data_IF_318568967852
#
_entry.id   IF_318568967852
#
_cell.length_a   1.000
_cell.length_b   1.000
_cell.length_c   1.000
_cell.angle_alpha   90.00
_cell.angle_beta   90.00
_cell.angle_gamma   90.00
#
_symmetry.space_group_name_H-M   'P 1'
#
loop_
_entity.id
_entity.type
_entity.pdbx_description
1 polymer ?
#
# COMPACT_ATOMS: atom_id res chain seq x y z
N UNK A 1 -6.69 -3.01 10.33
CA UNK A 1 -7.07 -1.56 10.72
C UNK A 1 -6.41 -1.08 12.09
N UNK A 2 -5.62 0.33 12.64
CA UNK A 2 -5.20 0.56 13.46
C UNK A 2 -6.30 1.66 13.65
N UNK A 3 -6.32 1.06 15.08
CA UNK A 3 -8.01 1.81 15.84
C UNK A 3 -7.11 3.12 16.26
N UNK A 4 -7.58 4.40 16.06
CA UNK A 4 -7.15 5.35 16.67
C UNK A 4 -6.50 5.07 18.41
N UNK A 5 -8.13 4.39 19.31
CA UNK A 5 -6.77 3.82 20.81
C UNK A 5 -5.71 3.21 20.69
N UNK A 6 -5.26 2.44 19.66
CA UNK A 6 -3.99 1.12 19.23
C UNK A 6 -3.36 2.17 18.71
N UNK A 7 -3.09 3.44 18.25
CA UNK A 7 -2.34 4.00 17.78
C UNK A 7 -1.79 5.28 19.19
N UNK A 8 -2.84 5.79 19.91
CA UNK A 8 -2.28 6.28 20.61
C UNK A 8 -1.54 5.56 21.86
N UNK A 9 -2.09 4.52 22.66
CA UNK A 9 -1.65 3.61 23.17
C UNK A 9 -0.27 2.94 22.95
N UNK A 10 0.42 2.73 21.57
CA UNK A 10 1.75 2.03 21.25
C UNK A 10 2.19 3.74 20.85
N UNK A 11 1.91 5.17 20.50
CA UNK A 11 2.89 6.30 20.50
C UNK A 11 2.75 7.23 22.36
N UNK A 12 1.86 7.05 22.80
CA UNK A 12 2.37 7.42 24.34
C UNK A 12 3.03 6.61 25.55
N UNK A 13 2.71 5.09 24.66
CA UNK A 13 2.92 4.24 25.72
C UNK A 13 2.48 4.12 26.86
N UNK A 14 3.50 4.52 28.47
CA UNK A 14 3.00 4.79 29.81
C UNK A 14 2.91 6.23 29.93
N UNK A 15 3.25 6.97 28.99
CA UNK A 15 3.19 8.30 29.75
C UNK A 15 1.90 8.96 30.23
N UNK A 16 2.06 9.97 31.52
CA UNK A 16 0.91 9.92 32.18
C UNK A 16 0.66 11.23 31.21
N UNK A 17 -0.76 11.73 31.13
CA UNK A 17 -1.51 12.83 30.75
C UNK A 17 -0.55 14.15 30.45
N UNK A 18 0.24 14.28 31.92
CA UNK A 18 1.22 15.39 32.21
C UNK A 18 1.39 15.38 31.00
N UNK A 19 2.83 14.64 31.11
CA UNK A 19 3.82 14.45 30.00
C UNK A 19 3.81 14.54 28.83
N UNK A 20 2.80 13.73 28.81
CA UNK A 20 1.98 14.09 26.75
C UNK A 20 1.57 15.55 26.89
N UNK A 21 1.09 15.70 27.72
CA UNK A 21 1.08 17.49 27.79
C UNK A 21 1.94 18.56 27.41
N UNK A 22 3.05 18.40 28.41
CA UNK A 22 4.47 18.80 27.88
C UNK A 22 5.40 18.73 26.72
N UNK A 23 5.35 17.26 26.43
CA UNK A 23 5.88 17.37 25.35
C UNK A 23 4.88 17.66 23.47
N UNK A 24 3.53 17.47 23.92
CA UNK A 24 2.97 17.82 22.50
C UNK A 24 2.26 19.16 22.42
N UNK A 25 2.51 20.48 23.47
CA UNK A 25 1.81 21.57 23.88
C UNK A 25 0.67 21.34 23.69
N UNK A 26 -0.27 20.44 23.85
CA UNK A 26 -1.65 20.27 24.07
C UNK A 26 -1.60 20.08 25.84
N UNK A 27 -2.78 21.36 25.84
CA UNK A 27 -3.47 21.56 26.85
C UNK A 27 -3.86 20.23 27.84
N UNK A 28 -3.42 19.72 28.97
CA UNK A 28 -4.01 18.47 29.67
C UNK A 28 -5.91 18.41 29.72
N UNK A 29 -6.10 19.75 30.06
CA UNK A 29 -7.88 19.65 30.05
C UNK A 29 -8.56 19.05 28.71
N UNK A 30 -7.78 19.61 27.70
CA UNK A 30 -8.16 19.03 26.23
C UNK A 30 -7.86 18.05 26.02
N UNK A 31 -6.44 17.05 26.57
CA UNK A 31 -6.25 15.49 26.46
C UNK A 31 -7.65 14.70 27.14
N UNK A 32 -7.16 15.29 28.68
CA UNK A 32 -8.02 14.50 29.37
C UNK A 32 -9.49 14.40 29.01
N UNK A 33 -10.36 15.33 27.91
CA UNK A 33 -11.45 15.13 27.02
C UNK A 33 -11.60 14.62 26.29
N UNK A 34 -10.52 14.36 25.27
CA UNK A 34 -10.80 14.40 24.02
C UNK A 34 -10.17 12.63 23.66
N UNK A 35 -9.06 12.38 24.64
CA UNK A 35 -8.46 10.88 24.75
C UNK A 35 -9.66 10.06 24.94
N UNK A 36 -9.20 8.88 24.35
CA UNK A 36 -8.58 8.32 23.08
C UNK A 36 -8.87 8.89 21.80
N UNK A 37 -10.16 9.19 21.71
CA UNK A 37 -11.25 8.73 20.32
C UNK A 37 -11.23 10.35 19.94
N UNK A 38 -11.33 11.21 19.95
CA UNK A 38 -11.77 12.40 19.74
C UNK A 38 -10.56 13.92 19.22
N UNK A 39 -9.37 13.12 19.24
CA UNK A 39 -8.52 14.51 18.36
C UNK A 39 -8.44 14.73 17.14
N UNK A 40 -8.61 16.31 17.51
CA UNK A 40 -8.78 16.90 16.01
C UNK A 40 -7.07 16.71 15.20
N UNK A 41 -7.32 16.84 13.32
CA UNK A 41 -6.33 16.63 12.61
C UNK A 41 -4.68 17.43 13.30
N UNK A 42 -4.74 18.74 13.87
CA UNK A 42 -3.62 19.52 13.99
C UNK A 42 -2.84 18.72 15.64
N UNK A 43 -4.23 18.03 16.14
CA UNK A 43 -3.39 17.67 18.13
C UNK A 43 -2.72 16.32 17.16
N UNK A 44 -3.29 15.33 16.50
CA UNK A 44 -2.69 14.04 15.79
C UNK A 44 -1.31 14.39 15.36
N UNK A 45 -1.25 15.58 14.76
CA UNK A 45 0.12 15.91 14.19
C UNK A 45 1.20 16.43 15.56
N UNK A 46 0.35 16.85 16.35
CA UNK A 46 1.90 17.66 17.55
C UNK A 46 2.12 16.41 18.49
N UNK A 47 1.12 15.42 18.45
CA UNK A 47 1.36 14.15 19.34
C UNK A 47 2.36 13.44 18.78
N UNK A 48 2.16 13.20 17.26
CA UNK A 48 3.21 12.41 16.15
C UNK A 48 4.46 12.95 16.01
N UNK A 49 4.52 14.51 15.85
CA UNK A 49 5.66 14.72 16.11
C UNK A 49 6.54 14.89 17.63
N UNK A 50 5.83 15.12 18.56
CA UNK A 50 6.49 15.04 20.00
C UNK A 50 6.69 13.33 20.08
N UNK A 51 6.10 12.55 19.84
CA UNK A 51 6.98 11.02 19.79
C UNK A 51 7.39 10.53 18.60
N UNK A 52 8.01 11.60 17.63
CA UNK A 52 8.80 10.95 16.94
C UNK A 52 8.10 9.87 15.99
N UNK A 53 7.20 9.93 15.84
CA UNK A 53 6.53 8.78 14.86
C UNK A 53 5.57 9.51 13.52
N UNK A 54 5.43 8.67 12.64
CA UNK A 54 4.80 9.11 11.52
C UNK A 54 3.39 10.03 11.43
N UNK A 55 3.32 10.85 11.59
CA UNK A 55 1.76 11.63 11.58
C UNK A 55 0.57 10.98 10.76
N UNK A 56 0.48 10.49 9.61
CA UNK A 56 -0.33 9.39 8.96
C UNK A 56 -0.65 8.79 9.36
N UNK A 57 -0.12 7.47 10.38
CA UNK A 57 -0.31 6.90 10.75
C UNK A 57 -1.90 6.71 11.70
N UNK A 58 -1.40 8.22 12.84
CA UNK A 58 -2.92 8.65 13.14
C UNK A 58 -3.66 9.18 12.90
N UNK A 59 -3.83 9.84 11.65
CA UNK A 59 -4.39 10.42 10.61
C UNK A 59 -5.30 9.50 10.27
N UNK A 60 -5.01 8.28 9.54
CA UNK A 60 -5.77 7.35 9.02
C UNK A 60 -6.22 6.53 10.37
N UNK A 61 -5.78 6.27 11.43
CA UNK A 61 -6.60 5.79 12.90
C UNK A 61 -7.37 6.38 13.36
N UNK A 62 -7.54 7.80 13.38
CA UNK A 62 -8.55 8.74 13.14
C UNK A 62 -9.52 8.99 12.33
N UNK A 63 -9.47 8.26 11.22
CA UNK A 63 -10.41 8.64 10.24
C UNK A 63 -10.30 9.59 9.18
N UNK A 64 -9.25 10.49 9.44
CA UNK A 64 -8.99 11.73 8.22
C UNK A 64 -8.18 11.27 7.05
N UNK A 65 -7.82 10.65 7.15
CA UNK A 65 -7.49 9.68 5.89
C UNK A 65 -8.08 8.12 5.93
N UNK A 66 -7.70 7.63 4.74
CA UNK A 66 -8.26 6.50 3.94
C UNK A 66 -6.71 5.73 3.61
N UNK A 67 -6.68 4.72 3.52
CA UNK A 67 -5.08 3.76 3.30
C UNK A 67 -5.31 4.31 1.53
N UNK A 68 -6.01 4.66 0.57
CA UNK A 68 -6.10 5.09 -0.78
C UNK A 68 -5.08 6.30 -0.76
N UNK A 69 -5.45 6.88 0.30
CA UNK A 69 -5.17 8.86 0.07
C UNK A 69 -3.34 8.64 0.46
N UNK A 70 -3.19 7.53 0.98
CA UNK A 70 -1.65 7.16 1.65
C UNK A 70 -0.78 6.57 0.20
N UNK A 71 -1.35 5.56 -0.73
CA UNK A 71 -1.36 4.71 -1.55
C UNK A 71 -0.94 5.81 -2.89
N UNK A 72 -2.10 6.56 -2.97
CA UNK A 72 -2.00 7.08 -4.43
C UNK A 72 -0.85 8.53 -3.74
N UNK A 73 -0.13 9.04 -2.09
CA UNK A 73 1.01 9.88 -2.84
C UNK A 73 2.26 8.84 -2.74
N UNK A 74 2.21 7.58 -1.86
CA UNK A 74 3.05 7.05 -1.61
C UNK A 74 3.82 5.81 -3.39
N UNK A 75 2.74 6.22 -4.26
CA UNK A 75 3.11 5.05 -5.34
C UNK A 75 4.00 6.40 -6.61
N UNK A 76 3.81 7.34 -6.47
CA UNK A 76 4.58 7.71 -7.54
C UNK A 76 5.54 8.74 -6.92
N UNK A 77 5.95 9.68 -5.90
CA UNK A 77 7.57 9.90 -4.83
C UNK A 77 8.17 8.85 -5.53
N UNK A 78 8.15 7.55 -4.02
CA UNK A 78 8.60 6.75 -3.82
C UNK A 78 9.43 5.88 -4.86
N UNK A 79 9.11 5.63 -5.86
CA UNK A 79 10.03 5.30 -6.88
C UNK A 79 11.04 5.89 -7.20
N UNK A 80 10.63 7.06 -7.47
CA UNK A 80 11.71 8.12 -7.85
C UNK A 80 12.36 8.25 -7.16
N UNK A 81 12.57 8.57 -5.84
CA UNK A 81 13.38 8.61 -5.05
C UNK A 81 13.79 7.71 -4.13
N UNK A 82 13.69 6.19 -4.66
CA UNK A 82 14.29 5.18 -4.45
C UNK A 82 15.75 5.36 -4.90
N UNK A 83 16.84 4.80 -4.15
CA UNK A 83 18.36 4.77 -4.55
C UNK A 83 18.13 3.04 -5.46
N UNK A 84 19.28 2.98 -6.37
CA UNK A 84 19.41 1.63 -6.96
C UNK A 84 19.14 0.47 -6.49
N UNK A 85 19.85 0.57 -5.22
CA UNK A 85 20.04 -0.31 -4.45
C UNK A 85 18.33 -1.05 -3.65
N UNK A 86 17.85 -0.10 -2.95
CA UNK A 86 16.73 -0.26 -2.99
C UNK A 86 15.76 -0.57 -3.81
N UNK A 87 15.92 -0.18 -5.38
CA UNK A 87 15.19 -0.38 -6.56
C UNK A 87 15.29 -2.36 -6.60
N UNK A 88 16.52 -2.45 -6.73
CA UNK A 88 17.44 -4.04 -6.94
C UNK A 88 16.61 -4.94 -5.70
N UNK A 89 16.93 -4.91 -4.63
CA UNK A 89 16.31 -4.93 -3.46
C UNK A 89 14.85 -5.59 -3.60
N UNK A 90 13.96 -4.34 -3.94
CA UNK A 90 12.35 -4.32 -4.35
C UNK A 90 12.17 -5.23 -5.82
N UNK A 91 12.65 -5.39 -6.67
CA UNK A 91 12.66 -6.22 -7.10
C UNK A 91 12.89 -7.70 -7.01
N UNK A 92 14.13 -8.13 -6.45
CA UNK A 92 14.72 -9.50 -5.95
C UNK A 92 13.69 -10.07 -5.05
N UNK A 93 12.91 -9.18 -4.20
CA UNK A 93 11.83 -9.48 -3.14
C UNK A 93 10.43 -9.31 -4.51
N UNK A 94 10.13 -9.12 -5.01
CA UNK A 94 9.05 -9.30 -5.83
C UNK A 94 9.05 -10.62 -7.30
N UNK A 95 10.76 -10.84 -7.49
CA UNK A 95 10.58 -12.00 -8.05
C UNK A 95 11.00 -13.44 -7.15
N UNK A 96 11.05 -13.47 -5.81
CA UNK A 96 10.95 -14.42 -4.73
C UNK A 96 9.58 -14.58 -4.37
N UNK A 97 8.68 -13.49 -3.90
CA UNK A 97 7.09 -13.72 -4.11
C UNK A 97 6.57 -13.71 -5.30
N UNK A 98 6.48 -13.51 -6.25
CA UNK A 98 6.49 -14.37 -7.67
C UNK A 98 6.91 -15.11 -8.15
N UNK A 99 7.99 -16.06 -7.52
CA UNK A 99 8.16 -17.15 -7.10
C UNK A 99 6.50 -18.03 -7.19
N UNK A 100 5.55 -17.88 -6.17
CA UNK A 100 4.44 -18.64 -6.17
C UNK A 100 3.35 -18.41 -7.48
N UNK A 101 3.94 -17.35 -8.21
CA UNK A 101 3.13 -17.88 -9.85
C UNK A 101 4.37 -18.43 -10.69
N UNK A 102 5.49 -18.17 -10.43
CA UNK A 102 6.75 -18.96 -11.05
C UNK A 102 6.61 -20.29 -11.45
N UNK A 103 5.43 -21.05 -11.97
CA UNK A 103 5.53 -22.44 -12.05
C UNK A 103 5.64 -22.19 -13.64
N UNK A 104 6.03 -21.04 -14.40
CA UNK A 104 6.59 -20.80 -15.72
C UNK A 104 8.04 -21.28 -15.41
N UNK A 105 8.89 -20.44 -14.73
CA UNK A 105 10.31 -20.33 -14.51
C UNK A 105 11.23 -21.53 -14.84
N UNK A 106 11.04 -22.21 -13.42
CA UNK A 106 11.29 -23.98 -12.75
C UNK A 106 10.89 -25.00 -13.80
N UNK A 107 10.37 -24.69 -15.01
CA UNK A 107 10.14 -25.62 -16.26
C UNK A 107 11.34 -25.38 -16.73
N UNK A 108 11.69 -27.10 -17.46
CA UNK A 108 12.56 -26.84 -18.65
C UNK A 108 11.82 -25.91 -19.73
N UNK A 109 13.20 -25.76 -20.44
CA UNK A 109 12.22 -24.75 -21.81
C UNK A 109 12.02 -25.56 -22.73
N UNK A 110 11.83 -26.71 -22.71
CA UNK A 110 11.07 -27.59 -23.49
C UNK A 110 9.64 -27.87 -23.35
N UNK A 111 9.10 -26.85 -22.27
CA UNK A 111 7.71 -27.29 -21.57
C UNK A 111 7.61 -25.87 -22.06
N UNK A 112 8.03 -24.95 -22.13
CA UNK A 112 8.29 -23.25 -22.30
C UNK A 112 7.67 -23.09 -23.61
N UNK A 113 8.26 -23.58 -24.52
CA UNK A 113 8.12 -23.73 -26.00
C UNK A 113 7.53 -25.45 -26.81
N UNK A 114 6.60 -25.23 -26.98
CA UNK A 114 5.90 -25.88 -27.69
C UNK A 114 4.35 -25.49 -28.39
N UNK A 115 4.38 -24.32 -29.07
CA UNK A 115 2.95 -23.96 -30.28
C UNK A 115 4.26 -23.50 -31.56
N UNK A 116 3.89 -24.73 -32.09
CA UNK A 116 4.34 -24.65 -33.67
C UNK A 116 4.27 -23.40 -34.01
N UNK A 117 4.64 -22.79 -34.70
CA UNK A 117 4.54 -21.74 -35.40
C UNK A 117 3.31 -21.58 -36.83
N UNK A 118 2.57 -22.73 -36.71
CA UNK A 118 1.70 -23.51 -37.77
C UNK A 118 0.60 -23.76 -37.19
N UNK A 119 0.27 -23.88 -35.65
CA UNK A 119 -0.54 -23.91 -35.07
C UNK A 119 -1.18 -22.28 -35.47
N UNK A 120 -0.15 -20.98 -34.81
CA UNK A 120 -0.65 -19.86 -34.96
C UNK A 120 -1.22 -19.17 -36.21
N UNK A 121 -0.14 -19.62 -37.04
CA UNK A 121 -1.40 -19.24 -38.81
C UNK A 121 -2.55 -20.04 -38.50
N UNK A 122 -2.95 -20.97 -38.40
CA UNK A 122 -4.07 -21.90 -38.64
C UNK A 122 -5.07 -20.93 -38.08
N UNK A 123 -5.05 -20.60 -36.79
CA UNK A 123 -6.06 -20.08 -35.81
C UNK A 123 -6.37 -18.67 -36.35
N UNK A 124 -5.55 -17.80 -37.42
CA UNK A 124 -5.61 -16.38 -37.85
C UNK A 124 -6.40 -16.83 -39.08
N UNK A 125 -6.51 -18.03 -39.49
CA UNK A 125 -7.47 -17.96 -40.69
C UNK A 125 -9.33 -18.48 -40.34
N UNK A 126 -9.23 -18.79 -39.49
CA UNK A 126 -11.20 -19.35 -39.13
C UNK A 126 -11.61 -17.92 -38.64
N UNK A 127 -11.16 -16.78 -38.46
CA UNK A 127 -12.13 -15.66 -38.05
C UNK A 127 -12.63 -14.63 -39.43
N UNK A 128 -12.35 -15.34 -40.32
CA UNK A 128 -12.76 -14.52 -41.53
C UNK A 128 -13.81 -14.61 -42.83
N UNK A 129 -15.13 -15.18 -42.15
CA UNK A 129 -16.08 -15.67 -43.01
C UNK A 129 -17.31 -15.97 -42.51
N UNK A 130 -18.43 -15.67 -42.16
CA UNK A 130 -19.19 -15.38 -42.41
C UNK A 130 -20.60 -14.64 -41.99
N UNK A 131 -20.68 -13.11 -43.00
CA UNK A 131 -21.66 -12.74 -43.25
C UNK A 131 -22.17 -12.28 -44.47
N UNK A 132 -23.36 -12.11 -45.34
CA UNK A 132 -23.85 -12.03 -46.21
C UNK A 132 -24.23 -13.73 -46.89
N UNK A 133 -24.94 -14.12 -47.00
CA UNK A 133 -26.37 -13.83 -47.28
C UNK A 133 -26.48 -15.00 -48.54
N UNK A 134 -27.70 -15.54 -48.52
CA UNK A 134 -28.71 -15.81 -50.20
C UNK A 134 -29.62 -17.11 -49.96
N UNK A 135 -30.80 -16.59 -49.91
CA UNK A 135 -31.74 -16.95 -50.76
C UNK A 135 -32.02 -18.29 -51.00
N UNK A 136 -33.57 -18.95 -50.57
CA UNK A 136 -34.47 -19.06 -51.49
C UNK A 136 -35.80 -19.11 -50.77
#
# INVERSE_FOLDING_TARGET
MTTMKTWISKTIGRDSLRDVSKRSGIGLSTLSRRLPDDLTPEQVISLAHAYDVPAIEGLVAAGYLTEADVIDVAGHSALSDATDAQLAEEVLRRMKLGGESAQVYDLPISRVGGMDEDERRAASHDQGGLEESDLD
#
